data_IF_413157846105
#
_entry.id   IF_413157846105
#
_cell.length_a   1.000
_cell.length_b   1.000
_cell.length_c   1.000
_cell.angle_alpha   90.00
_cell.angle_beta   90.00
_cell.angle_gamma   90.00
#
_symmetry.space_group_name_H-M   'P 1'
#
loop_
_entity.id
_entity.type
_entity.pdbx_description
1 polymer ?
#
# COMPACT_ATOMS: atom_id res chain seq x y z
N UNK A 1 -2.10 -9.92 -7.00
CA UNK A 1 -1.04 -8.19 -7.34
C UNK A 1 -1.36 -7.92 -8.31
N UNK A 2 -1.02 -6.76 -8.71
CA UNK A 2 -1.01 -5.63 -9.62
C UNK A 2 -0.08 -4.89 -9.44
N UNK A 3 1.35 -4.63 -10.59
CA UNK A 3 1.95 -3.45 -10.20
C UNK A 3 1.10 -2.24 -11.17
N UNK A 4 2.50 -1.25 -10.37
CA UNK A 4 2.37 0.21 -11.08
C UNK A 4 2.22 -0.01 -12.94
N UNK A 5 3.05 -0.77 -12.91
CA UNK A 5 3.56 -1.31 -14.18
C UNK A 5 2.40 -1.74 -15.43
N UNK A 6 2.00 -2.96 -14.75
CA UNK A 6 0.33 -3.40 -15.41
C UNK A 6 -0.73 -2.48 -15.04
N UNK A 7 -0.95 -1.33 -14.04
CA UNK A 7 -1.74 -0.75 -14.09
C UNK A 7 -1.60 0.68 -15.30
N UNK A 8 -1.00 0.74 -15.97
CA UNK A 8 -0.33 1.70 -16.94
C UNK A 8 -0.25 2.94 -15.47
N UNK A 9 0.53 3.07 -14.60
CA UNK A 9 0.48 3.73 -13.57
C UNK A 9 1.87 4.42 -13.69
N UNK A 10 2.90 3.92 -14.26
CA UNK A 10 4.48 4.82 -13.93
C UNK A 10 4.35 5.77 -14.13
N UNK A 11 4.81 6.51 -13.32
CA UNK A 11 4.60 8.57 -13.29
C UNK A 11 3.47 9.05 -12.61
N UNK A 12 2.25 8.33 -12.50
CA UNK A 12 1.27 8.89 -11.92
C UNK A 12 1.25 9.11 -10.61
N UNK A 13 1.50 10.57 -10.04
CA UNK A 13 1.61 10.98 -8.74
C UNK A 13 1.19 9.92 -7.65
N UNK A 14 1.11 9.97 -6.49
CA UNK A 14 1.05 8.98 -5.61
C UNK A 14 -0.57 9.47 -5.01
N UNK A 15 -0.95 10.42 -4.96
CA UNK A 15 -2.44 10.74 -5.18
C UNK A 15 -3.39 9.87 -6.64
N UNK A 16 -2.88 9.47 -7.47
CA UNK A 16 -3.39 8.88 -8.44
C UNK A 16 -3.55 7.54 -8.55
N UNK A 17 -2.03 6.95 -7.85
CA UNK A 17 -2.00 5.75 -7.52
C UNK A 17 -3.15 5.43 -6.05
N UNK A 18 -3.02 6.03 -5.33
CA UNK A 18 -4.07 6.21 -4.20
C UNK A 18 -5.91 6.18 -4.79
N UNK A 19 -5.88 6.57 -5.57
CA UNK A 19 -7.25 7.24 -6.08
C UNK A 19 -7.19 5.39 -7.25
N UNK A 20 -6.70 4.91 -7.49
CA UNK A 20 -6.52 3.96 -8.48
C UNK A 20 -6.46 2.39 -7.69
N UNK A 21 -5.91 2.81 -6.38
CA UNK A 21 -5.97 1.16 -5.44
C UNK A 21 -7.32 1.85 -4.75
N UNK A 22 -7.97 2.54 -4.42
CA UNK A 22 -9.26 3.00 -4.12
C UNK A 22 -10.46 2.44 -4.90
N UNK A 23 -9.89 3.02 -5.77
CA UNK A 23 -11.64 2.31 -6.90
C UNK A 23 -11.29 0.58 -7.44
N UNK A 24 -10.34 -0.16 -7.32
CA UNK A 24 -10.21 -1.20 -7.11
C UNK A 24 -10.62 -2.31 -5.96
N UNK A 25 -10.59 -0.94 -4.65
CA UNK A 25 -10.17 -1.82 -3.48
C UNK A 25 -9.03 -2.62 -3.15
N UNK A 26 -8.00 -1.91 -3.39
CA UNK A 26 -6.49 -2.81 -2.79
C UNK A 26 -6.01 -1.75 -2.20
N UNK A 27 -5.41 -2.62 -1.07
CA UNK A 27 -4.18 -1.86 -0.53
C UNK A 27 -2.93 -1.41 -1.11
N UNK A 28 -2.29 -0.80 -1.04
CA UNK A 28 -0.98 -0.35 -1.52
C UNK A 28 0.25 -0.79 -0.08
N UNK A 29 0.94 -1.34 -1.64
CA UNK A 29 2.44 -1.56 -0.37
C UNK A 29 3.84 -0.58 -1.53
N UNK A 30 4.63 0.09 -0.31
CA UNK A 30 5.24 1.04 -0.96
C UNK A 30 6.63 1.07 0.05
N UNK A 31 7.51 1.72 -0.36
CA UNK A 31 8.49 1.83 0.51
C UNK A 31 8.98 3.57 0.50
N UNK A 32 8.29 4.05 -0.30
CA UNK A 32 8.20 5.78 -0.41
C UNK A 32 7.08 6.50 0.89
N UNK A 33 7.69 6.77 1.90
CA UNK A 33 7.38 7.56 2.81
C UNK A 33 6.15 9.00 2.19
N UNK A 34 6.32 9.02 1.07
CA UNK A 34 5.32 10.27 0.67
C UNK A 34 3.67 10.02 0.81
N UNK A 35 3.57 8.63 0.82
CA UNK A 35 2.15 8.64 1.30
C UNK A 35 2.03 8.51 2.71
N UNK A 36 2.73 8.10 3.72
CA UNK A 36 2.53 8.33 4.93
C UNK A 36 1.99 9.92 5.30
N UNK A 37 3.03 10.62 3.86
CA UNK A 37 2.14 12.16 4.84
C UNK A 37 1.00 12.57 3.89
N UNK A 38 0.56 11.95 2.75
CA UNK A 38 -0.37 12.16 2.03
C UNK A 38 -1.59 11.90 2.81
N UNK A 39 -1.62 9.86 3.47
CA UNK A 39 -2.12 9.89 4.41
C UNK A 39 -2.49 10.69 5.04
N UNK A 40 -1.55 11.53 5.81
CA UNK A 40 -1.96 12.24 7.36
C UNK A 40 -2.41 13.17 6.63
N UNK A 41 -3.22 13.78 5.49
CA UNK A 41 -3.91 14.91 4.74
C UNK A 41 -5.17 14.70 5.51
N UNK A 42 -5.53 13.23 5.47
CA UNK A 42 -7.11 12.91 5.34
C UNK A 42 -7.55 12.31 4.12
N UNK A 43 -6.51 11.79 3.25
CA UNK A 43 -7.05 11.33 1.81
C UNK A 43 -7.64 9.75 2.15
N UNK A 44 -8.57 9.74 1.32
CA UNK A 44 -9.34 8.76 1.53
C UNK A 44 -8.24 7.06 0.72
N UNK A 45 -8.08 6.06 1.25
CA UNK A 45 -7.64 5.27 0.62
C UNK A 45 -8.01 3.60 1.23
N UNK A 46 -7.89 2.25 0.82
CA UNK A 46 -8.39 1.29 0.92
C UNK A 46 -7.27 0.68 1.80
N UNK A 47 -6.10 1.07 1.93
CA UNK A 47 -5.00 0.29 3.44
C UNK A 47 -3.86 0.61 2.51
N UNK A 48 -2.49 1.29 2.97
CA UNK A 48 -1.16 2.02 2.98
C UNK A 48 -0.40 0.25 3.88
N UNK A 49 0.32 -0.46 3.32
CA UNK A 49 1.36 -0.80 4.00
C UNK A 49 2.58 -0.29 3.41
N UNK A 50 3.40 0.02 4.65
CA UNK A 50 4.41 0.56 4.55
C UNK A 50 6.27 -0.47 4.70
N UNK A 51 7.18 0.07 4.34
CA UNK A 51 8.39 -0.67 5.01
C UNK A 51 9.48 0.52 4.52
N UNK A 52 10.33 0.48 5.15
CA UNK A 52 11.56 1.06 4.81
C UNK A 52 12.59 -0.10 3.81
N UNK A 53 12.96 0.18 2.82
CA UNK A 53 14.00 -0.15 1.78
C UNK A 53 14.78 -1.20 2.04
N UNK A 54 15.54 -1.19 3.40
CA UNK A 54 16.41 -1.86 3.43
C UNK A 54 16.93 -2.64 5.00
N UNK A 55 15.57 -2.93 4.98
CA UNK A 55 15.51 -4.02 6.81
C UNK A 55 15.06 -5.06 6.36
N UNK A 56 14.82 -5.79 5.01
CA UNK A 56 14.50 -6.90 5.00
C UNK A 56 14.57 -7.68 3.39
N UNK A 57 14.80 -9.12 3.75
CA UNK A 57 14.59 -9.55 1.70
C UNK A 57 13.65 -9.75 1.26
N UNK A 58 13.43 -9.80 0.19
CA UNK A 58 11.82 -9.70 -0.81
C UNK A 58 10.88 -11.00 -0.18
N UNK A 59 11.80 -12.22 -0.05
CA UNK A 59 11.16 -13.37 0.88
C UNK A 59 10.13 -12.96 1.78
N UNK A 60 11.10 -12.07 2.53
CA UNK A 60 10.41 -12.10 3.92
C UNK A 60 9.29 -10.88 4.25
N UNK A 61 9.56 -10.02 3.29
CA UNK A 61 8.17 -8.75 2.84
C UNK A 61 7.17 -9.77 1.96
N UNK A 62 7.69 -11.09 1.19
CA UNK A 62 6.20 -11.74 0.96
C UNK A 62 6.06 -12.11 2.00
N UNK A 63 6.22 -13.43 2.53
CA UNK A 63 5.51 -13.58 3.73
C UNK A 63 5.05 -13.15 4.81
N UNK A 64 5.65 -11.71 5.30
CA UNK A 64 4.71 -10.71 6.04
C UNK A 64 3.59 -10.29 5.40
N UNK A 65 3.58 -9.70 3.97
CA UNK A 65 1.93 -9.60 3.47
C UNK A 65 1.22 -10.78 3.50
N UNK A 66 1.50 -11.63 3.12
CA UNK A 66 0.75 -12.69 3.13
C UNK A 66 -0.03 -13.31 4.35
N UNK A 67 1.20 -12.82 6.03
CA UNK A 67 0.31 -12.90 6.64
C UNK A 67 -0.48 -11.78 7.40
N UNK A 68 -0.47 -10.28 6.56
CA UNK A 68 -1.48 -9.38 6.92
C UNK A 68 -2.32 -9.80 5.82
N UNK A 69 -2.45 -10.33 4.88
CA UNK A 69 -3.88 -10.66 4.26
C UNK A 69 -4.51 -11.80 4.80
N UNK A 70 -4.02 -12.65 5.26
CA UNK A 70 -4.34 -14.36 6.34
C UNK A 70 -4.95 -13.52 7.63
N UNK A 71 -4.86 -12.06 8.40
CA UNK A 71 -5.21 -12.08 9.38
C UNK A 71 -6.21 -10.75 9.66
N UNK A 72 -5.89 -9.86 8.70
CA UNK A 72 -6.64 -8.69 8.48
C UNK A 72 -7.80 -8.35 7.84
N UNK A 73 -8.64 -7.48 7.98
CA UNK A 73 -10.29 -7.59 7.35
C UNK A 73 -9.85 -6.43 6.49
N UNK A 74 -10.52 -6.33 5.19
CA UNK A 74 -10.79 -5.25 4.25
C UNK A 74 -11.06 -4.18 4.88
N UNK A 75 -12.20 -4.36 6.16
CA UNK A 75 -12.79 -3.12 6.69
C UNK A 75 -11.49 -2.52 7.50
N UNK A 76 -10.44 -3.08 8.60
CA UNK A 76 -9.76 -2.64 9.42
C UNK A 76 -8.75 -1.95 8.48
N UNK A 77 -8.28 -2.29 6.79
CA UNK A 77 -7.71 -1.49 6.41
C UNK A 77 -7.63 -0.69 5.58
N UNK A 78 -8.87 0.11 5.63
CA UNK A 78 -9.75 1.28 5.14
C UNK A 78 -9.26 2.31 6.16
N UNK A 79 -8.71 3.32 5.57
CA UNK A 79 -8.17 4.17 5.78
C UNK A 79 -6.88 4.13 7.43
N UNK A 80 -6.46 2.40 7.13
CA UNK A 80 -5.49 2.53 7.96
C UNK A 80 -3.92 1.95 7.41
N UNK A 81 -3.13 2.18 7.95
CA UNK A 81 -1.33 1.93 7.67
C UNK A 81 -0.82 1.10 8.53
N UNK A 82 -0.27 0.09 7.63
CA UNK A 82 0.30 -0.94 8.58
C UNK A 82 1.85 -0.68 8.18
N UNK A 83 2.73 -1.24 9.14
CA UNK A 83 4.19 -1.03 9.10
C UNK A 83 4.83 -2.51 9.46
N UNK A 84 6.01 -2.99 8.04
CA UNK A 84 6.57 -4.34 7.83
C UNK A 84 8.19 -3.67 8.36
#
# INVERSE_FOLDING_TARGET
>A
MTTSAEASLIGASDQQQLAYALSEKRVIFTFDDDFLSLAATGIEHSGIIYTRQKRQSIGKIVSDLVLIWECLEPEYMYNNIEFL
#
